data_IF_652587979770
#
_entry.id   IF_652587979770
#
_cell.length_a   1.000
_cell.length_b   1.000
_cell.length_c   1.000
_cell.angle_alpha   90.00
_cell.angle_beta   90.00
_cell.angle_gamma   90.00
#
_symmetry.space_group_name_H-M   'P 1'
#
loop_
_entity.id
_entity.type
_entity.pdbx_description
1 polymer ?
#
# COMPACT_ATOMS: atom_id res chain seq x y z
N UNK A 1 -23.25 -5.71 -14.61
CA UNK A 1 -23.09 -6.85 -13.74
C UNK A 1 -22.59 -6.79 -12.64
N UNK A 2 -22.16 -7.47 -11.65
CA UNK A 2 -21.87 -7.22 -10.73
C UNK A 2 -19.96 -7.64 -10.30
N UNK A 3 -19.49 -6.83 -10.19
CA UNK A 3 -18.06 -7.12 -10.23
C UNK A 3 -17.36 -8.53 -8.95
N UNK A 4 -16.39 -8.86 -9.44
CA UNK A 4 -15.84 -10.20 -8.62
C UNK A 4 -14.72 -9.53 -7.89
N UNK A 5 -14.49 -9.22 -6.72
CA UNK A 5 -13.10 -8.57 -5.90
C UNK A 5 -12.55 -9.37 -5.03
N UNK A 6 -10.80 -9.34 -4.79
CA UNK A 6 -9.94 -9.73 -3.98
C UNK A 6 -9.36 -8.90 -3.52
N UNK A 7 -10.19 -9.23 -2.12
CA UNK A 7 -9.27 -8.50 -0.87
C UNK A 7 -8.14 -8.91 -0.02
N UNK A 8 -7.24 -8.05 0.00
CA UNK A 8 -6.16 -8.67 1.04
C UNK A 8 -5.95 -8.42 2.69
N UNK A 9 -6.25 -9.09 3.46
CA UNK A 9 -5.99 -8.52 5.14
C UNK A 9 -7.85 -8.13 5.07
N UNK A 10 -8.69 -8.76 4.80
CA UNK A 10 -9.95 -8.17 5.06
C UNK A 10 -10.67 -8.21 6.56
N UNK A 11 -9.59 -8.90 7.33
CA UNK A 11 -10.43 -9.49 8.70
C UNK A 11 -10.62 -8.26 9.70
N UNK A 12 -9.27 -6.75 9.45
CA UNK A 12 -9.47 -5.55 10.37
C UNK A 12 -8.98 -4.25 9.39
N UNK A 13 -9.48 -3.46 10.17
CA UNK A 13 -9.09 -2.09 9.76
C UNK A 13 -9.85 -1.81 8.18
N UNK A 14 -8.90 -1.07 7.45
CA UNK A 14 -9.11 -0.75 5.70
C UNK A 14 -9.96 -1.69 5.20
N UNK A 15 -8.79 -3.14 5.41
CA UNK A 15 -9.45 -4.28 4.69
C UNK A 15 -10.78 -4.99 5.08
N UNK A 16 -11.09 -4.60 6.19
CA UNK A 16 -12.27 -4.59 6.46
C UNK A 16 -13.44 -3.87 6.22
N UNK A 17 -13.59 -2.51 5.86
CA UNK A 17 -14.10 -1.71 5.52
C UNK A 17 -14.54 -1.83 3.73
N UNK A 18 -13.44 -2.03 3.30
CA UNK A 18 -13.67 -2.57 1.67
C UNK A 18 -14.22 -3.41 1.60
N UNK A 19 -14.21 -4.69 2.21
CA UNK A 19 -15.36 -5.94 2.13
C UNK A 19 -16.63 -5.56 2.39
N UNK A 20 -16.45 -4.89 3.76
CA UNK A 20 -18.24 -4.16 3.85
C UNK A 20 -18.64 -3.57 2.60
N UNK A 21 -18.17 -2.83 2.18
CA UNK A 21 -18.66 -1.63 1.11
C UNK A 21 -18.25 -2.41 -0.37
N UNK A 22 -17.57 -3.41 -0.10
CA UNK A 22 -17.97 -4.35 -1.84
C UNK A 22 -19.39 -4.89 -1.45
N UNK A 23 -19.34 -5.81 -0.82
CA UNK A 23 -20.78 -6.47 -0.52
C UNK A 23 -21.90 -5.60 -0.21
N UNK A 24 -21.93 -4.87 0.39
CA UNK A 24 -22.76 -3.60 0.55
C UNK A 24 -23.18 -3.00 -0.95
N UNK A 25 -22.43 -3.42 -2.12
CA UNK A 25 -22.69 -2.90 -3.33
C UNK A 25 -23.48 -3.80 -4.06
N UNK A 26 -23.33 -5.05 -3.72
CA UNK A 26 -23.90 -6.07 -4.76
C UNK A 26 -23.12 -6.94 -5.35
N UNK A 27 -21.67 -6.41 -5.08
CA UNK A 27 -20.44 -7.10 -5.77
C UNK A 27 -20.31 -8.32 -5.36
N UNK A 28 -19.39 -9.09 -5.86
CA UNK A 28 -19.01 -10.37 -4.97
C UNK A 28 -17.20 -10.24 -4.59
N UNK A 29 -17.09 -10.95 -3.49
CA UNK A 29 -15.81 -10.69 -2.65
C UNK A 29 -15.15 -11.92 -2.63
N UNK A 30 -13.97 -12.20 -2.75
CA UNK A 30 -13.00 -13.00 -2.58
C UNK A 30 -12.29 -12.38 -1.27
N UNK A 31 -12.65 -12.60 0.25
CA UNK A 31 -12.15 -11.81 1.29
C UNK A 31 -11.23 -12.68 1.94
N UNK A 32 -9.64 -12.44 2.30
CA UNK A 32 -8.41 -13.22 2.85
C UNK A 32 -7.97 -12.41 3.83
N UNK A 33 -7.61 -13.78 4.75
CA UNK A 33 -6.91 -13.28 5.85
C UNK A 33 -5.90 -14.33 6.48
N UNK A 34 -4.79 -14.63 7.35
CA UNK A 34 -4.43 -15.20 7.52
C UNK A 34 -4.82 -16.33 8.39
N UNK A 35 -6.18 -16.00 9.07
CA UNK A 35 -7.30 -16.85 10.09
C UNK A 35 -8.53 -16.28 9.37
N UNK A 36 -9.36 -17.28 8.59
CA UNK A 36 -10.26 -16.93 7.47
C UNK A 36 -11.69 -16.80 8.75
N UNK A 37 -11.47 -17.48 9.75
CA UNK A 37 -12.40 -17.12 10.62
C UNK A 37 -13.04 -15.85 11.25
N UNK A 38 -12.26 -15.10 11.21
CA UNK A 38 -12.20 -14.31 11.55
C UNK A 38 -13.64 -13.20 10.53
N UNK A 39 -13.81 -13.78 9.51
CA UNK A 39 -14.30 -13.21 8.57
C UNK A 39 -16.06 -13.84 8.63
N UNK A 40 -16.31 -14.90 9.42
CA UNK A 40 -17.84 -15.79 9.45
C UNK A 40 -18.86 -15.27 9.75
N UNK A 41 -18.56 -13.77 10.15
CA UNK A 41 -20.02 -13.06 10.50
C UNK A 41 -20.42 -12.23 8.97
N UNK A 42 -19.27 -12.22 8.34
CA UNK A 42 -19.53 -12.02 6.92
C UNK A 42 -20.02 -12.58 6.31
N UNK A 43 -19.62 -13.68 6.24
CA UNK A 43 -19.82 -15.20 5.72
C UNK A 43 -21.39 -15.41 5.87
N UNK A 44 -21.89 -15.23 7.38
CA UNK A 44 -23.14 -15.96 7.68
C UNK A 44 -24.17 -14.18 6.83
N UNK A 45 -23.89 -13.52 6.96
CA UNK A 45 -24.73 -12.26 6.52
C UNK A 45 -24.78 -11.99 4.89
N UNK A 46 -23.55 -12.31 4.23
CA UNK A 46 -23.54 -12.27 2.82
C UNK A 46 -24.18 -13.29 1.86
N UNK A 47 -23.48 -14.87 2.64
CA UNK A 47 -23.61 -16.34 2.19
C UNK A 47 -23.12 -16.06 0.52
N UNK A 48 -23.46 -16.01 -0.68
CA UNK A 48 -22.96 -16.83 -1.61
C UNK A 48 -22.51 -15.50 -2.39
N UNK A 49 -22.44 -14.39 -2.04
CA UNK A 49 -21.67 -13.43 -2.18
C UNK A 49 -20.40 -13.31 -2.15
N UNK A 50 -20.05 -13.87 -0.72
CA UNK A 50 -18.54 -14.08 -0.31
C UNK A 50 -17.91 -15.45 -0.14
N UNK A 51 -16.60 -15.16 -0.76
CA UNK A 51 -16.04 -16.57 -0.26
C UNK A 51 -14.29 -16.18 0.68
N UNK A 52 -14.46 -17.00 1.74
CA UNK A 52 -13.16 -16.26 2.43
C UNK A 52 -11.36 -17.81 1.80
N UNK A 53 -10.52 -17.03 1.53
CA UNK A 53 -9.32 -18.02 1.71
C UNK A 53 -8.16 -17.88 3.08
N UNK A 54 -7.58 -18.51 3.53
CA UNK A 54 -6.57 -17.93 3.87
C UNK A 54 -5.46 -17.86 3.23
N UNK A 55 -4.75 -16.04 3.69
CA UNK A 55 -3.75 -15.88 3.02
C UNK A 55 -2.72 -15.44 3.59
N UNK A 56 -1.57 -15.93 3.80
CA UNK A 56 -0.40 -14.63 4.06
C UNK A 56 0.14 -14.30 3.07
N UNK A 57 0.30 -12.79 2.37
CA UNK A 57 0.79 -12.72 1.32
C UNK A 57 1.84 -12.60 1.21
N UNK A 58 3.05 -12.93 2.16
CA UNK A 58 4.15 -13.49 1.69
C UNK A 58 4.60 -14.37 0.94
N UNK A 59 4.11 -15.25 1.32
CA UNK A 59 3.24 -16.95 0.41
C UNK A 59 3.03 -16.79 -0.73
N UNK A 60 3.84 -17.46 -1.87
CA UNK A 60 3.98 -16.66 -3.34
C UNK A 60 2.84 -18.02 -3.75
N UNK A 61 2.50 -19.22 -2.74
CA UNK A 61 1.91 -20.02 -3.44
C UNK A 61 0.09 -20.04 -2.74
N UNK A 62 0.20 -19.58 -1.36
CA UNK A 62 -1.15 -19.34 -0.95
C UNK A 62 -1.70 -17.61 -1.49
N UNK A 63 -0.78 -16.80 -1.94
CA UNK A 63 -1.32 -15.81 -2.81
C UNK A 63 -2.03 -16.78 -4.49
N UNK A 64 -1.56 -17.11 -5.05
CA UNK A 64 -1.78 -17.82 -6.18
C UNK A 64 -3.30 -18.76 -5.74
N UNK A 65 -3.06 -19.50 -4.75
CA UNK A 65 -4.28 -20.47 -4.35
C UNK A 65 -5.74 -19.47 -4.21
N UNK A 66 -5.43 -18.31 -3.39
CA UNK A 66 -6.15 -17.42 -3.19
C UNK A 66 -7.24 -16.51 -4.49
N UNK A 67 -6.55 -16.27 -5.45
CA UNK A 67 -6.50 -15.62 -6.69
C UNK A 67 -7.74 -16.64 -7.73
N UNK A 68 -6.68 -18.18 -6.90
CA UNK A 68 -8.08 -19.38 -7.81
C UNK A 68 -9.37 -19.89 -7.61
N UNK A 69 -9.66 -19.32 -5.90
CA UNK A 69 -10.70 -18.90 -5.13
C UNK A 69 -11.85 -18.04 -5.91
N UNK A 70 -11.23 -17.15 -6.69
CA UNK A 70 -12.06 -15.92 -7.63
C UNK A 70 -12.97 -16.69 -8.63
N UNK A 71 -11.90 -17.52 -9.50
CA UNK A 71 -11.92 -17.87 -10.94
C UNK A 71 -12.69 -19.69 -10.39
N UNK A 72 -12.53 -20.06 -8.97
CA UNK A 72 -13.32 -21.47 -9.44
C UNK A 72 -14.73 -21.02 -8.94
N UNK A 73 -15.00 -19.71 -7.70
CA UNK A 73 -16.62 -19.75 -6.96
C UNK A 73 -16.88 -18.93 -8.12
N UNK A 74 -16.39 -17.92 -8.70
CA UNK A 74 -17.19 -16.76 -9.65
C UNK A 74 -16.64 -16.53 -11.04
N UNK A 75 -15.77 -17.38 -11.64
CA UNK A 75 -15.67 -17.70 -13.11
C UNK A 75 -14.63 -16.47 -13.46
N UNK A 76 -14.27 -15.23 -12.71
CA UNK A 76 -13.67 -14.29 -13.16
C UNK A 76 -13.20 -13.60 -12.01
N UNK A 77 -11.76 -12.28 -12.01
CA UNK A 77 -11.38 -11.53 -11.36
C UNK A 77 -11.47 -10.31 -11.84
N UNK A 78 -12.11 -9.38 -11.40
CA UNK A 78 -12.44 -7.79 -11.79
C UNK A 78 -11.54 -6.88 -11.10
N UNK A 79 -10.98 -7.31 -9.78
CA UNK A 79 -10.40 -6.30 -8.74
C UNK A 79 -9.79 -6.55 -7.94
N UNK A 80 -8.39 -6.50 -7.75
CA UNK A 80 -7.91 -6.66 -6.82
C UNK A 80 -7.33 -5.53 -5.65
N UNK A 81 -7.57 -5.76 -4.77
CA UNK A 81 -7.19 -4.54 -3.69
C UNK A 81 -6.19 -5.60 -2.56
N UNK A 82 -5.00 -4.92 -3.24
CA UNK A 82 -3.19 -5.20 -2.11
C UNK A 82 -3.48 -4.29 -0.80
N UNK A 83 -4.03 -5.18 0.28
CA UNK A 83 -4.50 -3.89 1.76
C UNK A 83 -3.85 -4.99 2.62
N UNK A 84 -3.12 -5.81 3.01
CA UNK A 84 -2.63 -6.39 3.58
C UNK A 84 -1.20 -5.81 3.58
N UNK A 85 -1.00 -5.21 5.25
CA UNK A 85 0.41 -4.29 5.57
C UNK A 85 0.14 -4.11 7.13
N UNK A 86 1.91 -3.88 7.36
CA UNK A 86 1.74 -3.47 8.44
C UNK A 86 3.37 -2.48 8.55
N UNK A 87 3.38 -1.98 9.88
CA UNK A 87 4.72 -1.55 9.75
C UNK A 87 4.97 -1.35 11.40
N UNK A 88 6.10 -0.95 12.00
CA UNK A 88 7.40 -1.16 12.83
C UNK A 88 7.88 0.31 12.96
N UNK A 89 7.89 0.89 14.13
CA UNK A 89 8.71 1.81 14.89
C UNK A 89 9.56 1.69 15.81
N UNK A 90 10.68 1.70 15.16
CA UNK A 90 12.10 1.89 15.47
C UNK A 90 13.32 2.37 15.07
N UNK A 91 14.51 2.65 15.78
CA UNK A 91 15.38 2.78 14.87
C UNK A 91 16.10 1.78 13.89
N UNK A 92 16.87 2.19 12.88
CA UNK A 92 17.00 1.01 12.22
C UNK A 92 18.33 0.33 12.47
N UNK A 93 19.07 0.50 13.82
CA UNK A 93 20.40 -0.43 14.08
C UNK A 93 19.28 -1.38 15.28
N UNK A 94 18.59 -0.79 16.10
CA UNK A 94 17.64 -1.71 17.24
C UNK A 94 16.66 -2.36 16.31
N UNK A 95 16.15 -1.76 15.17
CA UNK A 95 15.08 -3.09 14.40
C UNK A 95 16.23 -4.35 13.48
N UNK A 96 15.71 -5.28 14.32
CA UNK A 96 16.28 -6.66 13.85
C UNK A 96 16.26 -7.09 12.13
N UNK A 97 17.22 -7.94 11.73
CA UNK A 97 17.14 -7.88 10.63
C UNK A 97 15.76 -9.23 9.60
N UNK A 98 15.82 -9.79 10.50
CA UNK A 98 14.90 -10.94 10.04
C UNK A 98 13.30 -9.47 10.70
N UNK A 99 13.13 -8.94 11.11
CA UNK A 99 11.98 -7.82 11.40
C UNK A 99 11.95 -6.90 10.58
N UNK A 100 12.87 -5.89 9.83
CA UNK A 100 13.37 -5.20 8.54
C UNK A 100 12.58 -6.38 7.08
N UNK A 101 12.70 -7.54 7.02
CA UNK A 101 12.84 -8.55 5.83
C UNK A 101 11.45 -8.72 6.16
N UNK A 102 10.57 -9.05 7.57
CA UNK A 102 9.58 -9.53 7.52
C UNK A 102 8.39 -8.14 6.88
N UNK A 103 9.22 -6.77 7.23
CA UNK A 103 7.88 -5.68 6.63
C UNK A 103 8.26 -5.75 5.03
N UNK A 104 9.23 -5.66 4.67
CA UNK A 104 9.28 -5.87 3.62
C UNK A 104 8.54 -6.93 2.69
N UNK A 105 8.19 -8.25 3.00
CA UNK A 105 7.95 -9.48 2.48
C UNK A 105 6.65 -9.46 2.72
N UNK A 106 5.80 -8.44 3.55
CA UNK A 106 4.35 -8.31 3.91
C UNK A 106 3.80 -7.04 2.88
N UNK A 107 4.74 -6.08 3.28
CA UNK A 107 4.38 -4.64 2.48
C UNK A 107 4.86 -4.72 1.07
N UNK A 108 5.08 -5.38 0.27
CA UNK A 108 5.98 -4.88 -1.19
C UNK A 108 5.89 -6.47 -1.80
N UNK A 109 6.82 -7.65 -1.07
CA UNK A 109 6.85 -9.06 -1.67
C UNK A 109 5.04 -9.39 -1.90
N UNK A 110 4.54 -9.34 -0.68
CA UNK A 110 3.07 -9.29 -0.23
C UNK A 110 2.21 -9.39 -2.05
N UNK A 111 2.54 -7.72 -1.93
CA UNK A 111 1.81 -7.06 -3.30
C UNK A 111 2.63 -7.65 -4.54
N UNK A 112 3.95 -7.93 -4.78
CA UNK A 112 4.32 -8.54 -5.49
C UNK A 112 3.51 -9.69 -6.09
N UNK A 113 3.22 -10.58 -5.20
CA UNK A 113 3.11 -12.10 -5.44
C UNK A 113 1.28 -11.87 -5.72
N UNK A 114 0.42 -11.37 -4.64
CA UNK A 114 -0.79 -11.49 -5.55
C UNK A 114 -1.30 -10.58 -6.72
N UNK A 115 -0.38 -9.85 -7.34
CA UNK A 115 -0.83 -8.64 -8.41
C UNK A 115 -0.02 -10.14 -9.47
N UNK A 116 1.23 -11.10 -9.33
CA UNK A 116 1.46 -11.78 -10.38
C UNK A 116 0.89 -13.13 -10.48
N UNK A 117 -0.50 -13.37 -9.02
CA UNK A 117 -0.85 -14.74 -9.60
C UNK A 117 -2.27 -13.69 -10.32
N UNK A 118 -2.74 -12.85 -9.88
CA UNK A 118 -3.78 -12.02 -10.82
C UNK A 118 -3.67 -11.78 -12.06
N UNK A 119 -2.32 -11.16 -12.30
CA UNK A 119 -2.47 -10.44 -13.72
C UNK A 119 -2.73 -11.55 -15.11
N UNK A 120 -2.10 -12.59 -15.39
CA UNK A 120 -2.39 -13.48 -16.36
C UNK A 120 -3.96 -13.72 -16.59
N UNK A 121 -4.61 -13.92 -15.56
CA UNK A 121 -6.22 -13.78 -15.52
C UNK A 121 -6.86 -12.60 -16.36
N UNK A 122 -6.56 -11.47 -15.62
CA UNK A 122 -7.07 -9.90 -15.80
C UNK A 122 -6.75 -9.50 -17.80
N UNK A 123 -5.27 -10.19 -17.70
CA UNK A 123 -5.15 -10.05 -18.94
C UNK A 123 -5.47 -11.09 -20.24
N UNK A 124 -6.32 -12.05 -19.90
CA UNK A 124 -6.90 -12.76 -20.53
C UNK A 124 -8.41 -12.13 -20.73
N UNK A 125 -8.56 -11.62 -19.81
CA UNK A 125 -10.10 -10.84 -19.72
C UNK A 125 -10.06 -9.46 -20.86
N UNK A 126 -8.78 -9.53 -20.64
CA UNK A 126 -8.83 -7.65 -21.46
C UNK A 126 -9.28 -6.38 -20.50
N UNK A 127 -9.31 -6.83 -19.50
CA UNK A 127 -9.51 -5.81 -18.09
C UNK A 127 -9.56 -5.85 -17.18
N UNK A 128 -8.92 -5.38 -15.85
CA UNK A 128 -9.30 -5.23 -14.59
C UNK A 128 -8.72 -4.18 -13.89
N UNK A 129 -8.72 -4.19 -12.52
CA UNK A 129 -8.22 -2.78 -11.66
C UNK A 129 -7.30 -3.87 -10.80
N UNK A 130 -6.09 -3.72 -10.48
CA UNK A 130 -5.09 -3.69 -9.61
C UNK A 130 -5.19 -2.26 -8.71
N UNK A 131 -5.15 -1.96 -7.06
CA UNK A 131 -5.33 -1.04 -5.94
C UNK A 131 -4.75 -1.31 -5.08
N UNK A 132 -3.57 -0.96 -5.07
CA UNK A 132 -2.34 -1.02 -4.43
C UNK A 132 -2.69 -0.28 -3.10
N UNK A 133 -2.77 -0.62 -1.99
CA UNK A 133 -2.90 0.20 -0.68
C UNK A 133 -1.36 0.70 -0.28
N UNK A 134 -0.80 1.58 -0.65
CA UNK A 134 0.28 2.17 -0.19
C UNK A 134 0.37 3.06 0.83
N UNK A 135 0.80 4.19 0.89
CA UNK A 135 0.96 5.32 2.23
C UNK A 135 1.12 6.66 1.38
N UNK A 136 0.92 7.74 2.08
CA UNK A 136 1.54 9.15 2.07
C UNK A 136 3.25 8.50 2.30
N UNK A 137 3.65 7.54 3.12
CA UNK A 137 4.95 6.82 3.45
C UNK A 137 5.51 6.42 2.38
N UNK A 138 5.02 6.32 1.30
CA UNK A 138 5.58 5.93 0.10
C UNK A 138 6.33 7.45 -0.83
N UNK A 139 5.87 8.81 0.11
CA UNK A 139 6.16 10.02 -1.06
C UNK A 139 6.88 10.44 0.36
N UNK A 140 7.32 10.34 1.53
CA UNK A 140 8.18 10.72 2.74
C UNK A 140 8.22 9.83 3.50
N UNK A 141 9.54 9.97 3.65
CA UNK A 141 9.79 9.49 4.95
C UNK A 141 9.99 10.07 6.26
N UNK A 142 9.85 9.30 7.39
CA UNK A 142 10.02 9.53 8.91
C UNK A 142 10.89 8.81 9.49
N UNK A 143 12.07 9.32 10.70
CA UNK A 143 12.60 8.73 11.36
C UNK A 143 12.16 7.78 11.59
N UNK A 144 12.76 6.06 12.52
CA UNK A 144 11.98 4.72 12.53
C UNK A 144 11.26 4.18 12.10
N UNK A 145 10.53 4.32 10.60
CA UNK A 145 9.94 3.70 10.19
C UNK A 145 10.34 3.38 8.57
N UNK A 146 12.21 2.91 8.56
CA UNK A 146 12.60 2.69 7.19
C UNK A 146 12.35 1.44 6.23
N UNK A 147 11.97 0.21 7.08
CA UNK A 147 11.47 -0.38 6.47
C UNK A 147 10.20 -0.60 5.62
N UNK A 148 9.20 0.10 6.57
CA UNK A 148 7.77 0.34 6.54
C UNK A 148 7.79 1.39 4.92
N UNK A 149 8.54 2.44 5.13
CA UNK A 149 9.37 3.40 3.98
C UNK A 149 9.82 3.06 2.52
N UNK A 150 10.74 2.13 2.60
CA UNK A 150 11.27 1.73 1.75
C UNK A 150 10.27 0.55 0.85
N UNK A 151 9.23 -0.32 2.04
CA UNK A 151 8.42 -1.08 1.17
C UNK A 151 7.32 -0.47 0.52
N UNK A 152 6.68 0.56 0.86
CA UNK A 152 5.95 1.51 0.41
C UNK A 152 6.21 2.67 -0.53
N UNK A 153 7.69 2.76 -0.97
CA UNK A 153 8.30 3.71 -1.86
C UNK A 153 8.27 2.16 -2.76
N UNK A 154 9.11 1.30 -2.92
CA UNK A 154 8.82 0.30 -3.62
C UNK A 154 7.22 -0.11 -4.26
N UNK A 155 6.51 0.03 -3.67
CA UNK A 155 5.16 0.14 -4.09
C UNK A 155 5.28 0.81 -4.83
N UNK A 156 5.54 2.18 -4.70
CA UNK A 156 5.08 3.07 -5.99
C UNK A 156 5.83 2.86 -7.61
N UNK A 157 6.99 2.57 -6.86
CA UNK A 157 7.93 2.65 -8.05
C UNK A 157 7.50 1.31 -8.84
N UNK A 158 7.05 0.17 -8.46
CA UNK A 158 6.26 -0.70 -9.47
C UNK A 158 4.89 -0.74 -9.76
N UNK A 159 4.38 0.06 -9.07
CA UNK A 159 2.77 0.42 -9.57
C UNK A 159 3.13 1.12 -10.89
N UNK A 160 3.79 2.08 -11.31
CA UNK A 160 4.10 2.85 -11.96
C UNK A 160 4.46 2.67 -13.41
N UNK A 161 5.78 1.71 -13.25
CA UNK A 161 5.86 0.31 -14.24
C UNK A 161 5.12 -0.86 -14.40
N UNK A 162 4.43 -1.54 -13.68
CA UNK A 162 3.34 -1.98 -13.87
C UNK A 162 1.83 -1.28 -14.83
N UNK A 163 1.65 -0.21 -14.34
CA UNK A 163 0.86 0.21 -14.99
C UNK A 163 0.88 0.78 -16.77
N UNK A 164 2.37 0.47 -17.14
CA UNK A 164 2.84 1.33 -18.26
C UNK A 164 2.40 0.23 -18.77
N UNK A 165 3.19 -1.17 -17.98
CA UNK A 165 3.15 -2.61 -18.82
C UNK A 165 2.32 -2.88 -19.17
N UNK A 166 0.97 -2.94 -18.41
CA UNK A 166 -0.31 -3.49 -18.61
C UNK A 166 -1.32 -2.87 -19.11
N UNK A 167 -0.95 -1.43 -19.88
CA UNK A 167 -2.73 -0.65 -20.26
C UNK A 167 -2.90 -1.31 -21.87
N UNK A 168 -1.75 -1.87 -22.34
CA UNK A 168 -2.32 -2.42 -23.43
C UNK A 168 -3.08 -3.59 -23.16
N UNK A 169 -3.38 -4.06 -22.17
CA UNK A 169 -4.19 -5.71 -21.69
C UNK A 169 -5.58 -4.51 -21.38
N UNK A 170 -5.87 -3.40 -20.82
CA UNK A 170 -6.63 -3.14 -20.59
C UNK A 170 -6.96 -3.18 -18.73
N UNK A 171 -5.87 -3.28 -18.30
CA UNK A 171 -5.73 -3.51 -16.92
C UNK A 171 -5.09 -2.64 -16.40
N UNK A 172 -5.97 -1.86 -15.14
CA UNK A 172 -5.59 -0.39 -14.32
C UNK A 172 -4.87 -1.04 -13.49
N UNK A 173 -3.81 0.29 -13.12
CA UNK A 173 -3.08 -0.08 -11.72
C UNK A 173 -2.90 1.31 -10.81
N UNK A 174 -2.79 1.44 -9.68
CA UNK A 174 -3.24 2.77 -8.59
C UNK A 174 -2.90 2.49 -7.81
N UNK A 175 -1.60 3.07 -7.24
CA UNK A 175 -1.09 3.11 -5.50
C UNK A 175 -2.43 4.47 -5.25
N UNK A 176 -2.86 3.72 -3.99
CA UNK A 176 -3.72 4.28 -2.93
C UNK A 176 -2.33 4.85 -1.61
N UNK A 177 -2.70 6.60 -1.63
CA UNK A 177 -1.57 6.95 -0.63
C UNK A 177 -2.61 7.60 0.58
N UNK A 178 -3.15 6.85 1.86
CA UNK A 178 -3.59 7.07 2.77
C UNK A 178 -2.76 7.97 3.42
N UNK A 179 -3.04 9.10 4.26
CA UNK A 179 -2.52 9.75 5.37
C UNK A 179 -2.76 8.79 6.77
N UNK A 180 -3.13 9.55 7.66
CA UNK A 180 -3.15 9.23 8.82
C UNK A 180 -4.55 8.34 8.78
N UNK A 181 -4.73 7.48 9.08
CA UNK A 181 -6.29 7.00 9.45
C UNK A 181 -7.09 6.21 10.89
N UNK A 182 -8.35 6.26 11.01
CA UNK A 182 -8.76 5.66 12.34
C UNK A 182 -9.08 4.29 12.08
N UNK A 183 -7.47 3.67 12.25
CA UNK A 183 -7.82 2.12 12.38
C UNK A 183 -6.86 1.69 13.78
N UNK A 184 -7.16 0.72 13.81
CA UNK A 184 -5.78 -0.29 15.07
C UNK A 184 -4.48 -0.38 14.31
N UNK A 185 -4.40 -0.15 12.82
CA UNK A 185 -2.76 0.48 12.26
C UNK A 185 -1.71 0.38 13.26
N UNK A 186 -2.22 1.99 13.73
CA UNK A 186 -1.07 3.13 14.69
C UNK A 186 -0.88 2.15 16.26
N UNK A 187 -1.95 1.67 16.42
CA UNK A 187 -1.73 1.14 17.93
C UNK A 187 -0.84 -0.38 17.64
N UNK A 188 -1.19 -0.87 17.11
CA UNK A 188 -0.47 -2.23 16.48
C UNK A 188 1.07 -2.04 15.89
N UNK A 189 1.50 -0.57 15.15
CA UNK A 189 2.88 -0.20 14.94
C UNK A 189 3.42 0.02 16.05
N UNK A 190 2.92 0.78 17.11
CA UNK A 190 3.95 0.75 18.21
C UNK A 190 3.68 -0.18 19.50
N UNK A 191 2.92 -1.41 19.28
CA UNK A 191 3.00 -2.12 20.21
C UNK A 191 4.29 -2.90 20.47
N UNK A 192 5.12 -3.29 20.21
CA UNK A 192 6.87 -3.52 19.92
C UNK A 192 8.06 -2.86 19.86
N UNK A 193 7.65 -1.83 19.88
CA UNK A 193 8.94 -0.37 20.13
C UNK A 193 9.86 -0.85 21.41
N UNK A 194 11.44 -0.89 20.73
CA UNK A 194 11.90 -1.28 21.65
C UNK A 194 12.51 -0.26 22.43
N UNK A 195 13.17 0.05 23.90
CA UNK A 195 13.75 0.74 24.64
C UNK A 195 15.03 1.69 23.68
N UNK A 196 14.70 3.07 23.68
CA UNK A 196 15.03 3.42 22.79
C UNK A 196 16.78 4.25 23.52
N UNK A 197 18.04 3.92 22.63
CA UNK A 197 19.24 4.21 23.01
C UNK A 197 18.93 5.52 22.93
N UNK A 198 19.72 6.28 24.22
CA UNK A 198 19.57 8.20 24.53
C UNK A 198 19.83 8.40 23.27
N UNK A 199 20.79 8.39 22.10
CA UNK A 199 21.04 9.00 21.03
C UNK A 199 19.96 9.12 20.08
N UNK A 200 18.90 8.16 20.50
CA UNK A 200 17.55 8.55 19.21
C UNK A 200 16.43 8.60 19.91
N UNK A 201 16.68 9.90 21.02
CA UNK A 201 15.42 10.31 21.57
C UNK A 201 15.29 11.74 20.94
N UNK A 202 16.42 12.35 20.55
CA UNK A 202 16.24 13.55 19.60
C UNK A 202 15.56 13.59 17.98
N UNK A 203 15.38 12.14 17.62
CA UNK A 203 14.76 11.81 16.59
C UNK A 203 13.68 10.64 16.05
N UNK A 204 13.73 9.53 16.69
CA UNK A 204 12.79 8.59 16.98
C UNK A 204 11.60 8.96 17.67
N UNK A 205 12.33 9.08 18.76
CA UNK A 205 11.65 9.62 20.15
C UNK A 205 10.83 10.36 19.83
N UNK A 206 10.96 11.79 19.24
CA UNK A 206 10.03 13.08 18.86
C UNK A 206 9.06 12.21 18.18
N UNK A 207 9.51 11.29 17.02
CA UNK A 207 8.37 10.53 15.97
C UNK A 207 7.02 10.14 16.50
N UNK A 208 7.88 9.36 17.45
CA UNK A 208 7.06 8.15 18.27
C UNK A 208 6.11 8.97 19.29
N UNK A 209 6.36 10.08 19.54
CA UNK A 209 5.71 11.04 20.76
C UNK A 209 4.70 11.86 19.90
N UNK A 210 5.13 12.23 18.94
CA UNK A 210 4.01 12.91 18.18
C UNK A 210 3.16 11.87 17.35
N UNK A 211 3.10 11.01 16.93
CA UNK A 211 2.35 9.64 16.04
C UNK A 211 1.40 9.56 17.80
N UNK A 212 1.90 9.00 18.64
CA UNK A 212 0.91 8.81 20.03
C UNK A 212 0.04 9.98 19.94
N UNK A 213 0.54 11.03 20.07
CA UNK A 213 -0.44 12.11 20.32
C UNK A 213 -2.10 12.61 19.25
N UNK A 214 -1.19 11.48 18.26
CA UNK A 214 -2.33 11.81 16.65
C UNK A 214 -3.09 11.04 16.86
N UNK A 215 -3.25 9.55 18.00
CA UNK A 215 -4.02 8.54 17.96
C UNK A 215 -5.54 8.70 17.87
N UNK A 216 -6.20 8.44 17.44
CA UNK A 216 -8.21 8.91 17.43
C UNK A 216 -8.20 9.90 16.87
N UNK A 217 -7.06 10.40 16.49
CA UNK A 217 -7.06 12.01 16.02
C UNK A 217 -7.40 12.37 14.52
N UNK A 218 -6.71 10.71 13.55
CA UNK A 218 -6.39 10.67 11.97
C UNK A 218 -7.58 11.62 11.35
N UNK A 219 -7.27 11.98 10.82
CA UNK A 219 -8.58 12.71 9.43
C UNK A 219 -8.69 11.66 8.71
N UNK A 220 -8.44 10.59 8.25
CA UNK A 220 -8.66 9.80 7.68
C UNK A 220 -9.62 8.79 8.02
N UNK A 221 -10.89 8.87 7.09
CA UNK A 221 -12.25 7.52 7.75
C UNK A 221 -12.12 6.38 6.90
N UNK A 222 -11.43 5.27 7.23
CA UNK A 222 -11.97 4.33 6.73
C UNK A 222 -12.71 4.24 5.59
N UNK A 223 -14.21 3.91 6.24
CA UNK A 223 -15.17 4.17 5.11
C UNK A 223 -15.03 4.71 4.07
N UNK A 224 -14.94 6.14 4.15
CA UNK A 224 -14.93 7.03 3.03
C UNK A 224 -14.19 6.37 1.92
N UNK A 225 -13.00 6.06 2.62
CA UNK A 225 -11.84 5.43 1.76
C UNK A 225 -12.35 4.43 0.74
N UNK A 226 -13.32 3.50 1.49
CA UNK A 226 -13.40 2.40 1.05
C UNK A 226 -14.65 2.31 -0.04
N UNK A 227 -15.36 3.91 0.26
CA UNK A 227 -16.31 4.57 -1.14
C UNK A 227 -15.47 4.79 -2.23
N UNK A 228 -14.40 5.45 -1.67
CA UNK A 228 -13.51 5.79 -3.25
C UNK A 228 -13.14 4.81 -3.72
N UNK A 229 -12.55 3.63 -3.17
CA UNK A 229 -12.04 2.50 -3.98
C UNK A 229 -13.31 1.96 -4.77
N UNK A 230 -14.31 2.09 -4.97
CA UNK A 230 -15.40 1.27 -5.17
C UNK A 230 -15.53 2.18 -6.45
N UNK A 231 -15.66 3.35 -6.00
CA UNK A 231 -15.58 4.80 -7.68
C UNK A 231 -14.33 4.40 -8.45
N UNK A 232 -13.25 3.95 -8.05
CA UNK A 232 -12.06 3.82 -8.82
C UNK A 232 -12.32 2.36 -9.64
N UNK A 233 -12.75 1.77 -9.30
CA UNK A 233 -12.98 0.51 -9.88
C UNK A 233 -14.25 0.42 -10.77
N UNK A 234 -14.67 1.43 -10.75
CA UNK A 234 -15.90 1.71 -12.01
C UNK A 234 -15.08 2.98 -12.88
N UNK A 235 -13.89 3.83 -13.37
CA UNK A 235 -13.28 4.23 -14.07
C UNK A 235 -12.36 3.28 -15.06
N UNK A 236 -12.25 4.11 -16.08
CA UNK A 236 -11.80 3.86 -17.41
C UNK A 236 -10.05 3.91 -16.99
N UNK A 237 -9.81 5.00 -16.57
CA UNK A 237 -8.86 5.40 -16.31
C UNK A 237 -8.34 6.05 -14.72
N UNK A 238 -7.34 5.54 -14.49
CA UNK A 238 -6.67 5.96 -12.90
C UNK A 238 -5.68 6.27 -13.00
N UNK A 239 -5.08 7.51 -12.04
CA UNK A 239 -4.15 8.11 -11.59
C UNK A 239 -3.14 7.47 -10.63
N UNK A 240 -2.11 7.15 -11.51
CA UNK A 240 -0.76 5.86 -10.97
C UNK A 240 -0.43 6.18 -9.41
N UNK A 241 -1.01 7.45 -9.11
CA UNK A 241 -0.90 7.88 -7.39
C UNK A 241 -1.86 8.63 -7.46
N UNK A 242 -2.79 8.45 -6.01
CA UNK A 242 -3.93 8.93 -5.47
C UNK A 242 -3.67 8.79 -3.94
N UNK A 243 -3.16 10.28 -3.74
CA UNK A 243 -3.33 10.49 -2.40
C UNK A 243 -4.75 11.07 -1.77
N UNK A 244 -4.91 10.33 -0.27
CA UNK A 244 -6.35 9.93 -0.05
C UNK A 244 -6.03 10.66 1.37
N UNK A 245 -6.72 11.79 2.00
CA UNK A 245 -6.74 12.59 3.05
C UNK A 245 -5.84 14.25 2.78
N UNK A 246 -6.41 15.26 3.41
CA UNK A 246 -5.95 16.48 3.32
C UNK A 246 -4.47 16.19 3.86
N UNK A 247 -4.05 15.88 4.97
CA UNK A 247 -2.77 15.48 5.56
C UNK A 247 -1.55 15.10 4.80
N UNK A 248 -2.57 13.75 3.90
CA UNK A 248 -1.46 13.08 3.02
C UNK A 248 -1.12 13.96 1.98
N UNK A 249 -1.99 15.14 0.83
CA UNK A 249 -1.74 15.99 0.35
C UNK A 249 -0.79 16.83 0.72
N UNK A 250 -0.69 17.77 2.28
CA UNK A 250 -0.18 18.19 2.64
C UNK A 250 1.56 17.98 2.54
N UNK A 251 1.72 16.71 3.53
CA UNK A 251 2.91 16.40 3.42
C UNK A 251 3.83 15.63 2.47
N UNK A 252 3.04 15.41 1.47
CA UNK A 252 3.62 14.31 0.24
C UNK A 252 4.44 16.15 -1.09
N UNK A 253 3.12 17.38 -0.65
CA UNK A 253 3.56 18.22 -1.40
C UNK A 253 4.36 19.11 -1.19
N UNK A 254 4.75 19.04 0.50
CA UNK A 254 6.55 19.36 1.39
C UNK A 254 6.80 18.64 0.61
N UNK A 255 7.29 17.27 0.75
CA UNK A 255 8.27 16.36 0.52
C UNK A 255 8.86 16.55 -0.99
N UNK A 256 8.20 16.48 -1.68
CA UNK A 256 7.99 16.82 -3.37
C UNK A 256 8.69 18.48 -3.37
N UNK A 257 8.17 19.34 -2.73
CA UNK A 257 8.84 20.60 -2.89
C UNK A 257 10.54 20.69 -2.78
N UNK A 258 10.65 19.74 -1.53
CA UNK A 258 11.66 19.46 -0.60
C UNK A 258 13.27 19.18 -1.97
N UNK A 259 12.47 17.76 -2.33
CA UNK A 259 13.31 16.87 -3.11
C UNK A 259 13.81 17.99 -4.51
N UNK A 260 12.79 18.87 -5.48
CA UNK A 260 12.67 19.94 -6.38
C UNK A 260 13.79 20.20 -6.30
N UNK A 261 14.03 20.75 -4.69
CA UNK A 261 14.64 22.22 -4.34
C UNK A 261 16.24 21.57 -4.24
N UNK A 262 16.20 20.60 -3.70
CA UNK A 262 17.57 19.64 -3.61
C UNK A 262 17.95 19.36 -4.99
N UNK A 263 17.27 19.24 -6.04
CA UNK A 263 17.48 18.38 -7.41
C UNK A 263 17.93 19.68 -8.15
N UNK A 264 17.19 20.95 -8.13
CA UNK A 264 17.68 22.06 -8.58
C UNK A 264 19.30 22.94 -8.30
N UNK A 265 19.03 22.39 -6.84
CA UNK A 265 20.57 22.81 -5.97
C UNK A 265 21.97 22.42 -6.59
N UNK A 266 21.55 20.87 -6.72
CA UNK A 266 22.68 19.93 -7.95
C UNK A 266 22.38 19.64 -8.99
N UNK A 267 21.51 20.75 -9.64
CA UNK A 267 21.63 20.55 -11.28
C UNK A 267 23.08 20.77 -11.86
N UNK A 268 23.50 21.69 -11.85
CA UNK A 268 25.13 21.70 -12.26
C UNK A 268 26.07 20.62 -12.26
N UNK A 269 26.06 19.80 -10.84
CA UNK A 269 26.60 18.73 -10.64
C UNK A 269 26.16 17.67 -11.02
N UNK A 270 24.79 17.69 -11.77
CA UNK A 270 24.47 16.41 -12.33
C UNK A 270 24.79 16.58 -13.61
N UNK A 271 24.57 17.85 -14.01
CA UNK A 271 25.09 17.93 -15.94
C UNK A 271 26.54 18.11 -16.27
N UNK A 272 27.05 17.93 -15.19
CA UNK A 272 28.43 17.93 -15.34
C UNK A 272 29.10 16.39 -15.65
N UNK A 273 28.27 15.63 -15.22
CA UNK A 273 28.71 13.75 -15.58
C UNK A 273 28.24 13.60 -16.67
N UNK A 274 27.66 14.28 -17.92
CA UNK A 274 27.61 13.92 -19.08
C UNK A 274 28.40 13.79 -20.01
N UNK A 275 28.84 13.03 -20.62
CA UNK A 275 29.52 12.67 -21.71
C UNK A 275 30.42 13.73 -22.82
N UNK A 276 29.31 14.49 -22.86
CA UNK A 276 29.53 16.20 -23.79
C UNK A 276 29.32 17.42 -23.02
N UNK A 277 29.57 16.71 -21.82
CA UNK A 277 29.23 18.30 -21.35
C UNK A 277 30.34 19.14 -21.40
N UNK A 278 29.84 20.21 -21.26
CA UNK A 278 30.92 21.21 -21.89
C UNK A 278 31.17 22.44 -20.43
N UNK A 279 30.16 21.84 -19.15
CA UNK A 279 30.09 22.18 -18.02
C UNK A 279 31.36 21.21 -17.37
N UNK A 280 32.62 22.03 -17.19
CA UNK A 280 33.58 21.51 -15.91
C UNK A 280 32.75 21.38 -14.19
N UNK A 281 33.13 20.24 -13.74
CA UNK A 281 33.02 19.56 -12.36
C UNK A 281 33.06 21.07 -11.42
N UNK A 282 31.76 21.72 -11.03
CA UNK A 282 31.69 22.90 -10.58
C UNK A 282 32.11 22.36 -9.02
N UNK A 283 32.47 23.49 -7.94
CA UNK A 283 32.72 23.10 -6.59
C UNK A 283 31.25 22.79 -6.11
N UNK A 284 31.18 21.91 -4.95
CA UNK A 284 29.70 21.35 -4.50
C UNK A 284 28.66 22.52 -3.45
N UNK A 285 27.64 22.31 -3.40
CA UNK A 285 27.21 23.28 -3.03
C UNK A 285 26.89 22.42 -1.63
N UNK A 286 27.40 23.68 -0.45
CA UNK A 286 27.24 23.60 0.93
C UNK A 286 26.05 23.58 1.37
#
# INVERSE_FOLDING_TARGET
MSKIWLVTGSASGLGRNIAEAVLASGDRLVATARDPRRLDDLVKQYGEQIRTAPLDVADQSAAHAAVQVAVEAFGRLDVVVNNAGYGDVAPFEQLGADRFKAVMDTNFYGVVNVTRAALPIMRKQKSGWILQISSVGGRLALPGSTAYHAAKWAVGGFTESLGQEVAPFGVKVCALEPGGMRTNWGTRAHQDIPELLPDYQPSVGVVIATLKSLWGQENGDPAKVAQVILRLAARDRLPAHLLLGSDAIHYAGQAEAARSADAERWREISISTDVHSSVSLPALPL
#
